data_IF_541811073739
#
_entry.id   IF_541811073739
#
_cell.length_a   1.000
_cell.length_b   1.000
_cell.length_c   1.000
_cell.angle_alpha   90.00
_cell.angle_beta   90.00
_cell.angle_gamma   90.00
#
_symmetry.space_group_name_H-M   'P 1'
#
loop_
_entity.id
_entity.type
_entity.pdbx_description
1 polymer ?
#
# COMPACT_ATOMS: atom_id res chain seq x y z
N UNK A 1 7.40 1.96 -0.73
CA UNK A 1 7.53 1.49 0.29
C UNK A 1 6.81 1.31 1.36
N UNK A 2 5.68 0.13 1.74
CA UNK A 2 5.36 0.44 2.84
C UNK A 2 6.46 0.11 3.94
N UNK A 3 6.66 0.35 5.09
CA UNK A 3 7.53 0.58 5.78
C UNK A 3 7.34 -0.16 7.31
N UNK A 4 5.75 -0.81 7.03
CA UNK A 4 5.62 -2.07 7.77
C UNK A 4 6.24 -3.45 7.74
N UNK A 5 7.57 -3.56 8.15
CA UNK A 5 8.12 -5.15 7.56
C UNK A 5 7.31 -6.18 8.40
N UNK A 6 6.08 -6.16 8.95
CA UNK A 6 5.38 -7.25 9.39
C UNK A 6 3.83 -6.73 9.07
N UNK A 7 3.34 -5.88 7.61
CA UNK A 7 2.33 -5.92 6.92
C UNK A 7 1.50 -7.18 7.06
N UNK A 8 0.36 -7.56 7.93
CA UNK A 8 -0.40 -8.63 7.97
C UNK A 8 -0.72 -8.89 6.29
N UNK A 9 -1.03 -8.53 5.52
CA UNK A 9 -1.88 -8.22 3.71
C UNK A 9 -0.41 -8.65 2.85
N UNK A 10 0.82 -8.36 3.49
CA UNK A 10 1.68 -8.50 2.82
C UNK A 10 1.70 -10.03 2.27
N UNK A 11 2.17 -11.04 1.46
CA UNK A 11 2.54 -11.77 0.84
C UNK A 11 4.18 -11.93 0.54
N UNK A 12 4.70 -13.05 0.46
CA UNK A 12 5.88 -12.98 -0.71
C UNK A 12 5.07 -13.72 -1.21
N UNK A 13 5.03 -13.29 -2.71
CA UNK A 13 5.28 -14.00 -4.07
C UNK A 13 5.50 -14.05 -4.96
N UNK A 14 7.26 -13.86 -4.64
CA UNK A 14 8.06 -13.15 -6.03
C UNK A 14 8.27 -11.74 -6.58
N UNK A 15 6.99 -11.08 -6.47
CA UNK A 15 6.64 -9.44 -6.82
C UNK A 15 8.16 -8.47 -6.76
N UNK A 16 8.59 -7.45 -7.34
CA UNK A 16 9.80 -6.78 -6.95
C UNK A 16 9.21 -5.96 -5.59
N UNK A 17 9.80 -5.75 -4.54
CA UNK A 17 9.39 -5.14 -3.03
C UNK A 17 9.08 -3.64 -3.67
N UNK A 18 8.24 -3.40 -3.29
CA UNK A 18 7.45 -1.61 -3.37
C UNK A 18 6.37 -1.37 -3.16
N UNK A 19 5.19 -2.45 -3.87
CA UNK A 19 3.99 -2.24 -3.86
C UNK A 19 3.84 -1.80 -2.73
N UNK A 20 2.08 -1.16 -2.56
CA UNK A 20 1.87 -0.84 -1.73
C UNK A 20 2.57 0.61 -1.31
N UNK A 21 2.68 1.38 -2.43
CA UNK A 21 3.15 2.52 -2.62
C UNK A 21 2.33 3.63 -3.48
N UNK A 22 2.08 4.69 -3.06
CA UNK A 22 1.39 5.64 -4.01
C UNK A 22 1.80 5.94 -5.40
N UNK A 23 2.69 5.51 -5.29
CA UNK A 23 3.31 5.57 -6.85
C UNK A 23 3.52 4.70 -7.56
N UNK A 24 3.59 3.23 -7.33
CA UNK A 24 4.18 1.87 -7.34
C UNK A 24 2.79 1.06 -7.87
N UNK A 25 1.99 1.25 -7.85
CA UNK A 25 0.19 0.69 -8.18
C UNK A 25 0.07 -0.44 -7.61
N UNK A 26 -0.87 -1.23 -8.19
CA UNK A 26 -1.37 -2.71 -7.55
C UNK A 26 -0.20 -3.90 -7.27
N UNK A 27 -0.41 -4.58 -6.48
CA UNK A 27 0.34 -6.20 -6.45
C UNK A 27 -0.56 -6.88 -7.29
N UNK A 28 0.12 -7.85 -7.71
CA UNK A 28 -0.78 -8.69 -8.80
C UNK A 28 -1.20 -10.05 -7.58
N UNK A 29 -0.46 -9.70 -6.56
CA UNK A 29 -0.74 -11.16 -5.45
C UNK A 29 -1.43 -10.91 -4.72
N UNK A 30 -1.50 -9.45 -3.57
CA UNK A 30 -1.89 -9.25 -2.52
C UNK A 30 -3.63 -8.51 -3.28
N UNK A 31 -4.20 -9.67 -2.65
CA UNK A 31 -5.93 -9.35 -2.57
C UNK A 31 -6.48 -8.87 -1.54
N UNK A 32 -5.98 -9.36 -0.23
CA UNK A 32 -6.58 -9.18 1.03
C UNK A 32 -6.24 -8.16 1.64
N UNK A 33 -6.83 -7.56 2.54
CA UNK A 33 -6.84 -6.33 2.98
C UNK A 33 -7.09 -6.61 4.80
N UNK A 34 -6.03 -6.95 5.21
CA UNK A 34 -6.10 -7.24 6.60
C UNK A 34 -5.56 -6.19 7.80
N UNK A 35 -5.96 -4.94 7.13
CA UNK A 35 -5.57 -3.49 7.83
C UNK A 35 -3.98 -3.82 8.41
N UNK A 36 -3.85 -2.20 8.63
CA UNK A 36 -2.12 -2.04 9.26
C UNK A 36 -2.32 -2.25 10.84
N UNK A 37 -1.10 -2.91 11.19
CA UNK A 37 -0.84 -3.31 12.29
C UNK A 37 -0.19 -1.92 13.55
N UNK A 38 0.50 -1.10 12.03
CA UNK A 38 0.71 0.06 12.67
C UNK A 38 -0.01 1.20 13.75
N UNK A 39 -0.06 2.08 14.33
CA UNK A 39 -1.17 3.14 14.74
C UNK A 39 -1.56 3.92 13.66
N UNK A 40 -0.52 4.04 13.20
CA UNK A 40 -0.58 4.67 11.67
C UNK A 40 0.55 4.94 10.69
N UNK A 41 0.59 5.35 9.20
CA UNK A 41 1.19 5.33 8.32
C UNK A 41 1.80 6.72 8.23
N UNK A 42 2.97 6.73 9.06
CA UNK A 42 4.06 8.16 8.91
C UNK A 42 4.08 8.73 7.45
N UNK A 43 4.14 7.95 6.34
CA UNK A 43 4.01 8.37 5.22
C UNK A 43 2.96 9.21 4.19
N UNK A 44 1.94 8.58 5.34
CA UNK A 44 0.63 8.99 4.73
C UNK A 44 0.18 10.29 5.10
N UNK A 45 1.21 10.57 6.24
CA UNK A 45 1.11 12.06 7.22
C UNK A 45 1.33 13.09 6.10
N UNK A 46 3.17 12.76 6.60
CA UNK A 46 4.05 13.25 5.36
C UNK A 46 3.76 13.43 3.85
N UNK A 47 3.11 12.83 3.46
CA UNK A 47 2.79 12.76 1.73
C UNK A 47 1.23 13.49 1.59
N UNK A 48 0.58 13.68 2.87
CA UNK A 48 -0.52 14.37 2.11
C UNK A 48 -1.76 12.82 1.46
N UNK A 49 -1.25 11.81 1.95
CA UNK A 49 -2.38 10.70 1.05
C UNK A 49 -3.41 10.67 2.14
N UNK A 50 -4.93 10.87 1.34
CA UNK A 50 -5.95 10.67 1.86
C UNK A 50 -6.23 9.59 1.14
N UNK A 51 -5.81 8.11 0.53
CA UNK A 51 -5.90 6.59 0.50
C UNK A 51 -5.33 5.88 1.37
N UNK A 52 -5.21 4.84 1.15
CA UNK A 52 -4.75 3.75 1.86
C UNK A 52 -4.69 2.56 1.01
N UNK A 53 -4.25 1.61 1.53
CA UNK A 53 -4.18 -0.07 0.65
C UNK A 53 -4.00 0.36 -0.98
N UNK A 54 -2.78 1.12 -1.58
CA UNK A 54 -2.34 1.42 -2.49
C UNK A 54 -1.62 0.01 -3.55
N UNK A 55 -1.71 -1.08 -2.65
CA UNK A 55 -1.10 -2.32 -2.79
C UNK A 55 -2.47 -3.24 -3.84
N UNK A 56 -3.59 -2.97 -3.17
CA UNK A 56 -5.09 -3.81 -3.93
C UNK A 56 -6.17 -2.64 -4.64
N UNK A 57 -5.77 -1.09 -4.07
CA UNK A 57 -6.72 -0.19 -5.01
C UNK A 57 -5.99 0.72 -5.83
N UNK A 58 -4.52 0.51 -5.63
CA UNK A 58 -3.75 1.36 -6.96
C UNK A 58 -3.31 2.52 -6.39
N UNK A 59 -2.44 3.31 -7.12
CA UNK A 59 -1.81 4.67 -6.52
C UNK A 59 -2.73 5.56 -6.03
N UNK A 60 -2.53 6.75 -5.25
CA UNK A 60 -3.36 7.80 -5.34
C UNK A 60 -4.46 8.31 -6.38
N UNK A 61 -3.19 8.41 -7.65
CA UNK A 61 -3.70 9.28 -8.43
C UNK A 61 -4.97 8.18 -9.07
N UNK A 62 -5.02 6.18 -8.94
CA UNK A 62 -5.83 6.10 -9.60
C UNK A 62 -6.95 5.88 -8.95
N UNK A 63 -6.90 5.95 -7.14
CA UNK A 63 -8.21 5.93 -6.16
C UNK A 63 -8.45 7.63 -6.01
N UNK A 64 -8.03 8.60 -6.38
CA UNK A 64 -8.55 10.19 -6.90
C UNK A 64 -9.44 10.04 -8.05
N UNK A 65 -9.01 9.48 -8.86
CA UNK A 65 -10.24 9.30 -10.03
C UNK A 65 -9.63 10.37 -11.06
N UNK A 66 -8.50 10.67 -10.97
CA UNK A 66 -7.60 11.46 -11.92
C UNK A 66 -6.62 11.05 -13.09
#
# INVERSE_FOLDING_TARGET
MCICPSCPSWVECGEKGGFCFPTIGKSSCITDEKGCICGGCPVTEKMGLTHMYFCTKGSEKEQSGM
#
